data_IF_783086477986
#
_entry.id   IF_783086477986
#
_cell.length_a   1.000
_cell.length_b   1.000
_cell.length_c   1.000
_cell.angle_alpha   90.00
_cell.angle_beta   90.00
_cell.angle_gamma   90.00
#
_symmetry.space_group_name_H-M   'P 1'
#
loop_
_entity.id
_entity.type
_entity.pdbx_description
1 polymer ?
#
# COMPACT_ATOMS: atom_id res chain seq x y z
N UNK A 1 -2.08 19.64 -2.34
CA UNK A 1 -2.73 18.73 -2.89
C UNK A 1 -4.32 18.60 -2.50
N UNK A 2 -5.20 17.84 -3.55
CA UNK A 2 -6.51 17.14 -2.92
C UNK A 2 -6.04 15.78 -2.08
N UNK A 3 -6.80 15.47 -1.38
CA UNK A 3 -6.59 14.79 -0.44
C UNK A 3 -6.95 13.38 -1.45
N UNK A 4 -5.83 12.03 -1.20
CA UNK A 4 -6.30 10.96 -2.11
C UNK A 4 -7.41 10.20 -1.37
N UNK A 5 -8.31 9.71 -1.51
CA UNK A 5 -9.49 8.88 -1.61
C UNK A 5 -9.72 7.66 -2.27
N UNK A 6 -10.01 6.63 -1.90
CA UNK A 6 -10.78 5.54 -2.46
C UNK A 6 -9.72 4.14 -2.60
N UNK A 7 -9.12 3.58 -3.34
CA UNK A 7 -8.61 2.39 -3.81
C UNK A 7 -7.45 2.68 -3.87
N UNK A 8 -5.91 2.41 -3.23
CA UNK A 8 -5.04 2.89 -3.60
C UNK A 8 -4.08 1.66 -3.67
N UNK A 9 -3.69 1.21 -4.44
CA UNK A 9 -2.86 -0.10 -5.05
C UNK A 9 -2.01 -0.17 -4.06
N UNK A 10 -1.39 -1.37 -3.18
CA UNK A 10 0.14 -1.36 -2.72
C UNK A 10 0.41 -2.40 -4.12
N UNK A 11 1.13 -1.37 -5.02
CA UNK A 11 1.57 -2.39 -6.33
C UNK A 11 3.28 -3.22 -6.32
N UNK A 12 3.07 -4.38 -6.76
CA UNK A 12 3.75 -5.42 -6.92
C UNK A 12 4.88 -4.80 -7.46
N UNK A 13 6.41 -5.35 -7.02
CA UNK A 13 7.52 -5.07 -8.13
C UNK A 13 7.82 -6.13 -9.52
N UNK A 14 7.36 -5.50 -10.91
CA UNK A 14 7.48 -7.04 -11.83
C UNK A 14 8.95 -7.40 -11.62
N UNK A 15 9.71 -8.41 -11.74
CA UNK A 15 11.09 -8.71 -12.00
C UNK A 15 10.97 -9.93 -12.67
N UNK A 16 12.00 -9.78 -13.90
CA UNK A 16 12.64 -11.11 -14.70
C UNK A 16 12.85 -12.40 -13.70
N UNK A 17 13.15 -13.24 -14.33
CA UNK A 17 13.58 -14.55 -14.05
C UNK A 17 14.95 -14.69 -13.55
N UNK A 18 15.54 -13.22 -13.70
CA UNK A 18 17.04 -13.22 -13.33
C UNK A 18 17.07 -12.43 -11.57
N UNK A 19 15.73 -11.84 -11.64
CA UNK A 19 15.81 -11.16 -10.52
C UNK A 19 15.25 -9.49 -11.40
N UNK A 20 15.55 -8.98 -12.09
CA UNK A 20 16.36 -8.00 -12.37
C UNK A 20 14.47 -7.50 -12.58
N UNK A 21 14.38 -5.99 -12.68
CA UNK A 21 13.10 -5.28 -12.49
C UNK A 21 12.59 -5.46 -13.92
N UNK A 22 11.17 -5.81 -14.00
CA UNK A 22 10.86 -5.80 -15.69
C UNK A 22 9.88 -4.38 -15.67
N UNK A 23 10.57 -3.29 -16.00
CA UNK A 23 10.24 -1.46 -16.45
C UNK A 23 9.02 -2.23 -17.28
N UNK A 24 9.06 -3.27 -18.38
CA UNK A 24 7.96 -3.37 -19.07
C UNK A 24 6.67 -3.41 -18.82
N UNK A 25 6.85 -4.57 -17.98
CA UNK A 25 5.68 -5.19 -17.23
C UNK A 25 5.12 -4.04 -16.45
N UNK A 26 5.90 -3.72 -15.65
CA UNK A 26 5.46 -2.40 -14.59
C UNK A 26 5.01 -1.56 -15.24
N UNK A 27 5.17 -0.94 -16.84
CA UNK A 27 4.09 -0.13 -17.95
C UNK A 27 3.37 -0.57 -17.88
N UNK A 28 3.09 -1.73 -18.41
CA UNK A 28 1.58 -2.38 -18.12
C UNK A 28 0.66 -2.56 -17.35
N UNK A 29 1.20 -2.65 -16.36
CA UNK A 29 0.40 -2.70 -14.74
C UNK A 29 0.09 -1.92 -14.51
N UNK A 30 0.20 -0.58 -14.72
CA UNK A 30 0.53 0.82 -14.02
C UNK A 30 -0.67 1.62 -15.26
N UNK A 31 -0.50 1.09 -16.52
CA UNK A 31 -1.60 1.89 -17.29
C UNK A 31 -2.68 0.93 -17.65
N UNK A 32 -3.04 -0.46 -16.93
CA UNK A 32 -4.13 -1.47 -16.40
C UNK A 32 -4.45 -0.50 -15.44
N UNK A 33 -4.26 -0.60 -14.23
CA UNK A 33 -4.37 0.17 -12.97
C UNK A 33 -5.25 1.44 -13.43
N UNK A 34 -4.73 2.17 -13.93
CA UNK A 34 -5.62 3.55 -14.28
C UNK A 34 -6.54 3.26 -15.57
N UNK A 35 -6.48 2.54 -16.53
CA UNK A 35 -7.58 2.43 -17.33
C UNK A 35 -9.05 1.40 -16.31
N UNK A 36 -8.53 0.83 -15.19
CA UNK A 36 -9.43 0.20 -14.28
C UNK A 36 -9.92 0.80 -13.08
N UNK A 37 -9.67 2.56 -13.18
CA UNK A 37 -10.36 3.35 -12.49
C UNK A 37 -9.40 3.43 -10.50
N UNK A 38 -8.10 2.57 -10.63
CA UNK A 38 -7.42 2.69 -9.41
C UNK A 38 -6.73 4.34 -9.34
N UNK A 39 -7.41 4.86 -8.07
CA UNK A 39 -7.12 6.07 -7.31
C UNK A 39 -5.96 6.60 -6.99
N UNK A 40 -5.12 5.91 -6.59
CA UNK A 40 -3.68 6.08 -6.54
C UNK A 40 -2.55 5.16 -6.38
N UNK A 41 -1.45 5.28 -7.12
CA UNK A 41 -0.62 3.75 -7.26
C UNK A 41 0.58 3.75 -6.50
N UNK A 42 0.71 3.57 -5.41
CA UNK A 42 1.73 3.19 -4.36
C UNK A 42 2.90 1.76 -4.54
N UNK A 43 4.10 2.61 -4.98
CA UNK A 43 5.08 1.52 -5.36
C UNK A 43 6.33 1.65 -4.02
N UNK A 44 7.09 0.47 -4.92
CA UNK A 44 8.11 0.22 -3.41
C UNK A 44 8.07 0.06 -1.95
N UNK A 45 6.43 -0.39 -1.92
CA UNK A 45 6.66 -0.76 -0.30
C UNK A 45 6.41 -2.18 -0.51
N UNK A 46 5.79 -2.58 1.20
CA UNK A 46 6.34 -4.07 1.24
C UNK A 46 5.97 -4.49 0.41
N UNK A 47 4.60 -4.89 -0.51
CA UNK A 47 4.36 -5.92 -1.45
C UNK A 47 5.05 -5.88 -2.88
N UNK A 48 5.58 -4.23 -2.59
CA UNK A 48 6.64 -3.98 -3.70
C UNK A 48 8.00 -4.55 -3.48
N UNK A 49 8.08 -5.08 -2.29
CA UNK A 49 9.58 -5.74 -2.02
C UNK A 49 10.54 -5.04 -1.88
N UNK A 50 9.93 -4.07 -1.18
CA UNK A 50 10.86 -2.34 -0.97
C UNK A 50 12.42 -3.00 0.02
N UNK A 51 12.32 -4.74 1.20
CA UNK A 51 13.32 -4.80 2.16
C UNK A 51 14.68 -5.11 0.50
N UNK A 52 14.03 -6.27 -0.55
CA UNK A 52 15.30 -6.83 -1.35
C UNK A 52 15.24 -5.85 -2.84
N UNK A 53 14.79 -4.99 -2.64
CA UNK A 53 15.21 -3.82 -4.00
C UNK A 53 16.06 -2.97 -3.47
N UNK A 54 16.81 -2.67 -3.91
CA UNK A 54 18.31 -2.04 -3.43
C UNK A 54 18.20 -0.66 -3.87
N UNK A 55 18.22 0.34 -3.14
CA UNK A 55 17.83 1.83 -3.10
C UNK A 55 18.61 2.14 -4.27
N UNK A 56 19.46 1.94 -5.24
CA UNK A 56 19.17 2.50 -6.68
C UNK A 56 18.07 1.78 -7.48
N UNK A 57 17.66 0.74 -6.78
CA UNK A 57 16.38 0.17 -8.12
C UNK A 57 15.05 0.63 -7.39
N UNK A 58 15.23 0.92 -6.47
CA UNK A 58 14.01 1.96 -5.28
C UNK A 58 13.35 3.15 -6.13
N UNK A 59 14.61 3.97 -6.16
CA UNK A 59 14.82 5.06 -6.84
C UNK A 59 14.20 5.19 -8.63
N UNK A 60 14.98 4.11 -9.38
CA UNK A 60 14.43 3.74 -10.68
C UNK A 60 13.07 3.41 -10.58
N UNK A 61 12.72 2.22 -10.18
CA UNK A 61 10.83 2.07 -9.63
C UNK A 61 10.26 3.44 -9.71
N UNK A 62 10.34 4.03 -8.32
CA UNK A 62 9.36 5.81 -8.00
C UNK A 62 10.04 6.39 -9.73
N UNK A 63 11.05 6.65 -10.17
CA UNK A 63 10.85 7.31 -11.21
C UNK A 63 10.60 6.81 -12.40
N UNK A 64 10.00 5.62 -12.81
CA UNK A 64 9.79 4.93 -13.75
C UNK A 64 8.13 4.99 -13.33
N UNK A 65 7.58 4.47 -12.40
CA UNK A 65 6.34 4.51 -11.77
C UNK A 65 5.88 6.45 -12.63
N UNK A 66 6.59 7.16 -11.73
CA UNK A 66 5.76 8.43 -11.79
C UNK A 66 5.89 8.78 -13.22
N UNK A 67 7.25 8.65 -14.07
CA UNK A 67 6.88 9.16 -15.51
C UNK A 67 6.01 7.96 -16.16
N UNK A 68 5.55 6.65 -16.13
CA UNK A 68 4.48 6.16 -16.78
C UNK A 68 2.81 6.60 -16.33
N UNK A 69 2.60 6.89 -14.91
CA UNK A 69 1.48 7.73 -14.41
C UNK A 69 1.14 9.21 -15.03
N UNK A 70 2.51 9.62 -15.45
CA UNK A 70 2.07 10.86 -16.14
C UNK A 70 1.00 11.73 -15.88
N UNK A 71 0.48 11.79 -14.62
CA UNK A 71 0.10 13.04 -13.89
C UNK A 71 -1.13 12.15 -14.24
N UNK A 72 -2.19 10.95 -14.49
CA UNK A 72 -2.86 10.38 -15.24
C UNK A 72 -3.78 9.78 -13.85
N UNK A 73 -2.81 9.49 -12.48
CA UNK A 73 -3.59 9.38 -11.21
C UNK A 73 -2.41 9.69 -10.51
N UNK A 74 -2.06 9.63 -9.08
CA UNK A 74 -1.13 10.31 -8.26
C UNK A 74 -0.62 9.02 -8.22
N UNK A 75 0.78 9.36 -7.43
CA UNK A 75 1.96 8.08 -7.23
C UNK A 75 2.12 8.56 -6.03
N UNK A 76 2.09 7.18 -5.02
CA UNK A 76 2.92 7.22 -3.54
C UNK A 76 3.69 7.05 -3.50
N UNK A 77 4.91 6.88 -3.08
CA UNK A 77 6.68 6.50 -3.14
C UNK A 77 6.42 5.77 -1.92
N UNK A 78 7.42 4.48 -1.66
CA UNK A 78 7.07 3.88 -0.65
C UNK A 78 8.94 4.68 -0.09
N UNK A 79 9.31 5.13 0.51
CA UNK A 79 10.78 5.49 0.92
C UNK A 79 10.74 5.13 2.48
N UNK A 80 10.00 4.90 3.34
CA UNK A 80 10.03 4.20 4.23
C UNK A 80 11.21 3.69 4.96
N UNK A 81 12.43 3.50 5.82
CA UNK A 81 13.55 2.78 5.81
C UNK A 81 13.41 2.77 7.93
N UNK A 82 14.01 1.86 8.64
CA UNK A 82 14.39 1.97 9.73
C UNK A 82 15.70 2.96 10.13
N UNK A 83 16.19 3.37 9.10
CA UNK A 83 17.12 4.55 9.18
C UNK A 83 16.91 5.44 8.70
N UNK A 84 17.05 6.69 9.82
CA UNK A 84 16.15 7.66 9.77
C UNK A 84 16.79 8.69 8.62
N UNK A 85 18.14 8.96 8.09
CA UNK A 85 19.41 9.14 6.84
C UNK A 85 18.51 8.55 5.72
N UNK A 86 18.83 7.35 5.72
CA UNK A 86 18.07 6.46 4.70
C UNK A 86 16.44 7.40 3.88
N UNK A 87 15.42 7.17 4.78
CA UNK A 87 14.37 7.49 4.75
C UNK A 87 14.25 9.17 4.22
N UNK A 88 14.78 10.09 4.68
CA UNK A 88 14.99 11.45 4.28
C UNK A 88 15.99 11.37 3.02
N UNK A 89 16.84 10.36 2.51
CA UNK A 89 17.48 10.18 1.03
C UNK A 89 16.76 9.91 0.11
N UNK A 90 15.89 8.86 0.50
CA UNK A 90 14.84 8.29 -0.50
C UNK A 90 13.43 8.99 -0.99
N UNK A 91 13.31 9.95 0.31
CA UNK A 91 12.04 11.10 0.21
C UNK A 91 12.63 12.39 -0.73
N UNK A 92 13.67 12.66 -0.67
CA UNK A 92 14.05 13.82 -1.20
C UNK A 92 14.44 13.17 -2.58
N UNK A 93 14.57 12.17 -2.93
CA UNK A 93 14.86 11.42 -4.41
C UNK A 93 13.40 11.34 -5.21
N UNK A 94 12.09 11.09 -4.38
CA UNK A 94 11.03 11.31 -4.64
C UNK A 94 10.26 12.23 -5.10
N UNK A 95 10.63 13.11 -4.37
CA UNK A 95 10.15 14.92 -4.81
C UNK A 95 10.81 15.00 -5.94
N UNK A 96 12.11 14.80 -6.15
CA UNK A 96 12.64 15.30 -7.16
C UNK A 96 12.02 14.93 -8.48
N UNK A 97 11.88 13.12 -8.56
CA UNK A 97 11.29 12.90 -9.70
C UNK A 97 9.84 13.05 -10.05
N UNK A 98 9.08 13.78 -8.74
CA UNK A 98 7.49 14.79 -8.94
C UNK A 98 6.57 13.08 -8.16
N UNK A 99 7.17 12.50 -7.76
CA UNK A 99 6.08 11.71 -6.73
C UNK A 99 4.91 12.68 -6.06
N UNK A 100 3.38 12.42 -5.69
CA UNK A 100 2.65 13.03 -5.37
C UNK A 100 2.65 13.10 -3.77
N UNK A 101 2.88 12.02 -2.97
CA UNK A 101 3.38 11.37 -1.88
C UNK A 101 4.34 10.29 -1.69
N UNK A 102 4.34 10.67 -0.08
CA UNK A 102 5.01 9.28 0.18
C UNK A 102 4.61 8.57 1.27
N UNK A 103 4.75 7.70 1.33
CA UNK A 103 4.63 6.08 2.14
C UNK A 103 5.52 6.26 3.09
N UNK A 104 5.81 6.33 4.20
CA UNK A 104 7.30 5.88 5.57
C UNK A 104 6.59 4.63 6.87
N UNK A 105 7.00 3.75 6.52
CA UNK A 105 6.60 2.60 7.75
C UNK A 105 7.24 2.84 8.89
N UNK A 106 6.66 2.67 9.73
CA UNK A 106 7.47 2.59 11.31
C UNK A 106 8.27 1.81 11.23
N UNK A 107 9.72 2.31 11.77
CA UNK A 107 11.21 1.92 11.89
C UNK A 107 10.63 0.39 12.39
N UNK A 108 11.60 -0.62 11.50
CA UNK A 108 11.12 -2.23 11.63
C UNK A 108 12.73 -2.52 12.41
N UNK A 109 12.35 -3.50 13.52
CA UNK A 109 13.98 -4.08 13.67
C UNK A 109 14.50 -3.60 14.87
N UNK A 110 14.66 -2.23 14.97
CA UNK A 110 15.39 -1.42 15.63
C UNK A 110 14.70 -1.44 16.90
N UNK A 111 13.25 -1.38 16.67
CA UNK A 111 12.21 -1.35 18.21
C UNK A 111 12.43 0.27 18.54
N UNK A 112 12.53 1.36 18.01
CA UNK A 112 12.38 2.77 18.70
C UNK A 112 11.12 2.60 19.61
N UNK A 113 11.95 4.07 20.80
CA UNK A 113 10.17 4.16 21.38
C UNK A 113 9.46 4.73 20.73
N UNK A 114 7.99 5.47 21.18
CA UNK A 114 7.49 6.36 20.65
C UNK A 114 7.75 7.10 20.52
N UNK A 115 8.31 8.13 21.26
CA UNK A 115 9.53 9.42 21.45
C UNK A 115 10.10 9.00 20.15
N UNK A 116 10.70 8.01 19.51
CA UNK A 116 11.68 7.52 19.31
C UNK A 116 11.15 7.43 17.50
N UNK A 117 9.99 7.03 17.39
CA UNK A 117 9.29 7.27 16.19
C UNK A 117 8.84 8.65 15.89
N UNK A 118 8.09 9.39 17.18
CA UNK A 118 7.57 10.56 16.79
C UNK A 118 8.96 11.34 16.07
N UNK A 119 10.36 11.56 16.55
CA UNK A 119 11.21 12.21 16.19
C UNK A 119 11.59 11.86 14.51
N UNK A 120 11.66 10.72 14.44
CA UNK A 120 11.76 10.02 13.41
C UNK A 120 11.31 10.28 11.87
N UNK A 121 9.70 10.44 12.31
CA UNK A 121 8.86 10.99 11.65
C UNK A 121 9.34 12.49 11.10
N UNK A 122 8.97 13.53 12.39
CA UNK A 122 9.24 14.69 12.21
C UNK A 122 10.83 15.49 11.52
N UNK A 123 11.86 14.29 11.76
CA UNK A 123 12.78 14.56 10.88
C UNK A 123 13.10 14.45 9.33
N UNK A 124 12.05 13.40 8.81
CA UNK A 124 12.00 12.93 7.62
C UNK A 124 10.63 14.42 7.18
N UNK A 125 10.22 14.69 7.83
CA UNK A 125 8.80 15.81 7.44
C UNK A 125 9.38 17.23 7.75
N UNK A 126 10.61 17.63 8.30
CA UNK A 126 11.29 18.56 8.07
C UNK A 126 12.23 18.79 7.41
N UNK A 127 13.03 17.84 6.61
CA UNK A 127 14.12 17.44 6.05
C UNK A 127 13.42 17.60 4.22
N UNK A 128 11.95 17.18 3.91
CA UNK A 128 11.86 16.77 2.93
C UNK A 128 10.07 17.58 2.47
N UNK A 129 9.82 18.68 1.83
CA UNK A 129 8.69 18.91 1.82
C UNK A 129 7.97 18.44 0.76
N UNK A 130 7.57 17.30 0.74
CA UNK A 130 6.93 16.07 0.23
C UNK A 130 5.73 15.26 1.12
N UNK A 131 4.44 16.08 0.80
CA UNK A 131 3.34 15.21 1.80
C UNK A 131 3.56 13.40 2.40
N UNK A 132 3.62 13.37 3.36
CA UNK A 132 4.24 12.06 4.18
C UNK A 132 2.38 11.51 4.61
N UNK A 133 2.26 10.13 4.32
CA UNK A 133 1.48 9.36 4.72
C UNK A 133 2.59 8.04 5.94
N UNK A 134 2.42 8.32 6.98
CA UNK A 134 2.56 7.41 8.45
C UNK A 134 2.13 5.93 7.54
N UNK A 135 3.14 4.78 7.70
CA UNK A 135 2.45 3.44 7.57
C UNK A 135 2.97 2.58 9.25
N UNK A 136 1.74 2.09 9.82
CA UNK A 136 1.95 1.20 10.87
C UNK A 136 1.54 -0.42 10.55
N UNK A 137 2.43 -0.98 11.02
CA UNK A 137 1.85 -2.18 10.40
C UNK A 137 3.02 -3.42 11.34
N UNK A 138 2.72 -3.83 13.02
CA UNK A 138 3.27 -3.86 14.08
C UNK A 138 3.58 -5.62 13.58
N UNK A 139 2.59 -6.26 12.49
CA UNK A 139 2.73 -7.55 12.35
C UNK A 139 4.03 -7.77 11.72
N UNK A 140 4.36 -6.60 11.00
CA UNK A 140 5.74 -6.94 10.30
C UNK A 140 6.98 -5.73 11.04
N UNK A 141 6.94 -5.06 11.78
CA UNK A 141 8.01 -4.07 11.81
C UNK A 141 7.86 -4.22 13.67
N UNK A 142 6.83 -5.38 14.23
CA UNK A 142 7.46 -5.71 15.40
C UNK A 142 7.29 -3.99 16.63
N UNK A 143 7.93 -3.05 15.94
CA UNK A 143 7.42 -1.60 16.63
C UNK A 143 5.85 -1.46 16.30
N UNK A 144 5.28 -0.94 17.29
CA UNK A 144 3.66 -0.17 16.87
C UNK A 144 3.82 1.06 17.59
N UNK A 145 3.02 1.93 16.91
CA UNK A 145 3.32 3.57 16.56
C UNK A 145 1.52 3.60 17.19
N UNK A 146 1.68 4.26 18.63
CA UNK A 146 0.13 4.16 19.14
C UNK A 146 -0.53 5.06 19.02
N UNK A 147 -1.93 5.23 18.79
CA UNK A 147 -2.96 6.34 18.33
C UNK A 147 -2.64 7.89 19.37
N UNK A 148 -1.63 7.56 20.11
CA UNK A 148 -1.46 9.01 20.58
C UNK A 148 -0.45 9.35 19.64
N UNK A 149 0.77 8.45 19.56
CA UNK A 149 1.99 9.12 18.87
C UNK A 149 1.57 9.50 16.94
N UNK A 150 0.70 8.67 16.83
CA UNK A 150 0.18 9.18 15.40
C UNK A 150 -0.59 10.71 15.85
N UNK A 151 -1.40 10.90 16.54
CA UNK A 151 -2.14 12.14 17.03
C UNK A 151 -1.25 13.24 17.17
N UNK A 152 -0.07 13.12 17.74
CA UNK A 152 0.73 14.03 17.80
C UNK A 152 1.57 14.20 16.76
N UNK A 153 1.93 13.47 15.67
CA UNK A 153 2.44 13.43 14.18
C UNK A 153 1.49 13.94 13.31
N UNK A 154 0.00 13.70 13.53
CA UNK A 154 -1.10 14.30 12.61
C UNK A 154 -1.34 15.84 12.78
N UNK A 155 0.31 16.68 13.45
CA UNK A 155 0.14 18.08 13.85
C UNK A 155 1.14 18.45 13.06
N UNK A 156 2.02 17.86 12.84
CA UNK A 156 3.35 17.81 11.85
C UNK A 156 2.89 18.26 10.63
N UNK A 157 3.65 19.72 10.15
CA UNK A 157 3.60 20.06 8.89
C UNK A 157 3.79 18.84 7.81
N UNK A 158 3.04 18.80 6.80
CA UNK A 158 3.23 17.62 6.05
C UNK A 158 3.25 16.71 6.24
N UNK A 159 2.80 15.93 7.20
CA UNK A 159 2.38 14.39 7.70
C UNK A 159 0.48 14.76 7.42
N UNK A 160 0.29 14.43 6.54
CA UNK A 160 -1.02 14.19 5.37
C UNK A 160 -2.04 13.08 5.74
N UNK A 161 -1.62 12.12 6.74
CA UNK A 161 -2.42 10.89 7.18
C UNK A 161 -1.71 9.58 7.24
N UNK A 162 -2.31 8.70 7.77
CA UNK A 162 -1.95 7.45 7.98
C UNK A 162 -2.32 6.14 7.10
N UNK A 163 -1.52 5.21 6.62
CA UNK A 163 -2.47 3.62 6.66
C UNK A 163 -1.77 2.79 7.60
N UNK A 164 -3.27 2.43 8.42
CA UNK A 164 -3.42 2.03 9.58
C UNK A 164 -4.04 0.61 9.03
N UNK A 165 -2.72 -0.20 9.25
CA UNK A 165 -2.53 -2.06 9.02
C UNK A 165 -2.61 -2.68 9.99
N UNK A 166 -2.96 -2.57 11.62
CA UNK A 166 -3.49 -3.39 12.58
C UNK A 166 -4.97 -4.62 11.89
N UNK A 167 -5.98 -3.99 10.82
CA UNK A 167 -6.87 -4.60 11.31
C UNK A 167 -7.81 -4.25 12.54
N UNK A 168 -7.38 -3.45 13.02
CA UNK A 168 -7.75 -3.12 14.85
C UNK A 168 -9.26 -1.95 14.27
N UNK A 169 -10.66 -2.26 14.11
CA UNK A 169 -11.20 -1.27 14.18
C UNK A 169 -11.53 0.00 15.25
N UNK A 170 -11.73 -0.71 16.45
CA UNK A 170 -11.65 0.31 17.88
C UNK A 170 -10.73 1.35 17.91
N UNK A 171 -8.75 0.69 17.70
CA UNK A 171 -8.01 1.41 16.99
C UNK A 171 -8.53 2.69 16.07
N UNK A 172 -8.82 2.31 14.92
CA UNK A 172 -9.24 3.19 13.59
C UNK A 172 -10.05 4.00 14.57
N UNK A 173 -11.36 3.62 14.93
CA UNK A 173 -12.23 4.33 15.47
C UNK A 173 -11.89 6.05 16.20
N UNK A 174 -11.03 5.10 17.04
CA UNK A 174 -9.98 6.75 18.15
C UNK A 174 -9.19 7.52 17.36
N UNK A 175 -9.09 7.22 16.31
CA UNK A 175 -7.82 7.86 14.99
C UNK A 175 -8.81 8.48 14.25
N UNK A 176 -10.02 7.93 13.76
CA UNK A 176 -11.32 9.26 13.20
C UNK A 176 -11.56 9.85 13.79
N UNK A 177 -11.91 9.91 14.89
CA UNK A 177 -12.59 10.72 16.13
C UNK A 177 -11.92 12.00 16.53
N UNK A 178 -10.42 11.48 16.86
CA UNK A 178 -9.23 12.32 17.37
C UNK A 178 -8.69 13.00 16.13
N UNK A 179 -8.26 12.43 15.06
CA UNK A 179 -7.48 13.45 14.04
C UNK A 179 -8.06 14.46 13.70
N UNK A 180 -6.99 15.80 13.47
CA UNK A 180 -7.26 16.86 13.34
C UNK A 180 -7.83 17.02 11.33
N UNK A 181 -8.62 17.95 11.12
CA UNK A 181 -9.89 17.75 9.86
C UNK A 181 -8.29 18.05 8.95
N UNK A 182 -8.53 17.32 7.63
CA UNK A 182 -7.29 16.99 6.66
C UNK A 182 -6.43 16.07 6.92
N UNK A 183 -6.69 15.37 8.24
CA UNK A 183 -5.69 14.17 8.02
C UNK A 183 -6.52 12.56 7.89
N UNK A 184 -6.07 12.36 6.84
CA UNK A 184 -6.34 11.11 6.27
C UNK A 184 -6.22 9.67 6.73
N UNK A 185 -7.15 8.99 7.18
CA UNK A 185 -7.00 7.72 7.49
C UNK A 185 -7.79 6.45 6.43
N UNK A 186 -6.40 5.78 6.22
CA UNK A 186 -6.51 4.87 5.40
C UNK A 186 -6.70 3.23 5.80
N UNK A 187 -7.40 2.50 5.50
CA UNK A 187 -6.77 1.02 6.03
C UNK A 187 -5.79 0.14 5.23
N UNK A 188 -4.82 -0.62 5.91
CA UNK A 188 -3.88 -1.28 5.26
C UNK A 188 -4.25 -2.70 5.14
N UNK A 189 -5.28 -3.14 6.22
CA UNK A 189 -6.65 -4.64 5.96
C UNK A 189 -7.00 -4.57 5.03
N UNK A 190 -7.25 -5.52 4.19
CA UNK A 190 -7.96 -5.50 2.65
C UNK A 190 -9.50 -6.41 3.77
N UNK A 191 -9.49 -6.96 4.55
CA UNK A 191 -10.81 -7.63 5.53
C UNK A 191 -11.28 -6.57 6.31
N UNK A 192 -10.65 -5.40 6.70
CA UNK A 192 -11.55 -5.04 7.38
C UNK A 192 -11.47 -3.34 7.09
N UNK A 193 -11.17 -3.11 5.53
CA UNK A 193 -11.52 -1.91 4.75
C UNK A 193 -12.69 -0.79 5.00
N UNK A 194 -13.82 -1.80 4.43
CA UNK A 194 -15.21 -1.40 4.47
C UNK A 194 -15.64 -0.95 5.81
N UNK A 195 -15.39 -1.95 6.77
CA UNK A 195 -15.19 -1.23 8.22
C UNK A 195 -15.08 0.23 8.65
N UNK A 196 -13.66 0.23 8.30
CA UNK A 196 -12.84 1.79 8.34
C UNK A 196 -13.29 2.35 7.74
N UNK A 197 -13.64 2.47 6.31
CA UNK A 197 -14.07 3.66 5.28
C UNK A 197 -15.86 3.98 5.77
N UNK A 198 -16.71 2.93 6.17
CA UNK A 198 -17.71 3.53 6.40
C UNK A 198 -17.79 3.94 8.16
N UNK A 199 -16.62 4.19 9.31
CA UNK A 199 -16.92 4.69 9.97
C UNK A 199 -16.15 6.51 9.93
N UNK A 200 -15.65 6.13 8.77
CA UNK A 200 -15.02 7.87 8.12
C UNK A 200 -13.69 7.71 7.47
N UNK A 201 -13.13 6.34 7.55
CA UNK A 201 -11.90 6.51 6.95
C UNK A 201 -12.23 7.03 5.36
N UNK A 202 -10.61 7.11 5.01
CA UNK A 202 -10.38 8.18 3.20
C UNK A 202 -10.43 7.10 2.46
N UNK A 203 -9.83 5.49 2.48
CA UNK A 203 -9.47 4.67 1.52
C UNK A 203 -8.86 3.64 1.70
N UNK A 204 -8.51 3.04 0.84
CA UNK A 204 -8.01 1.48 1.38
C UNK A 204 -6.10 1.66 0.78
N UNK A 205 -5.45 1.04 0.66
CA UNK A 205 -3.91 0.84 0.47
C UNK A 205 -4.05 -0.56 0.58
N UNK A 206 -4.54 -1.21 -0.46
CA UNK A 206 -4.89 -2.50 -0.87
C UNK A 206 -4.04 -3.34 -1.90
N UNK A 207 -3.76 -4.90 -0.88
CA UNK A 207 -2.77 -5.50 -1.83
C UNK A 207 -4.11 -6.53 -2.99
N UNK A 208 -5.38 -6.79 -2.48
CA UNK A 208 -5.96 -7.48 -3.46
C UNK A 208 -6.41 -6.52 -4.59
N UNK A 209 -6.46 -5.01 -4.75
CA UNK A 209 -6.34 -4.38 -6.23
C UNK A 209 -5.28 -4.78 -6.87
N UNK A 210 -3.98 -5.45 -6.29
CA UNK A 210 -3.18 -6.06 -7.95
C UNK A 210 -3.74 -7.31 -8.45
N UNK A 211 -4.74 -7.33 -8.61
CA UNK A 211 -5.60 -8.37 -9.02
C UNK A 211 -7.20 -7.95 -9.50
N UNK A 212 -8.02 -7.16 -8.59
CA UNK A 212 -9.11 -6.61 -9.23
C UNK A 212 -9.07 -5.49 -8.84
N UNK A 213 -8.58 -4.63 -9.65
CA UNK A 213 -8.76 -2.82 -9.60
C UNK A 213 -9.81 -1.92 -9.37
N UNK A 214 -10.26 -2.60 -10.80
CA UNK A 214 -12.20 -2.07 -10.82
C UNK A 214 -12.75 -2.38 -9.47
N UNK A 215 -13.04 -3.81 -9.25
CA UNK A 215 -13.69 -4.01 -8.11
C UNK A 215 -13.56 -3.60 -6.71
N UNK A 216 -12.18 -3.51 -6.56
CA UNK A 216 -12.01 -2.35 -5.43
C UNK A 216 -11.66 -0.50 -5.29
N UNK A 217 -11.95 -0.26 -6.86
CA UNK A 217 -12.12 0.77 -6.62
C UNK A 217 -13.97 1.05 -5.92
N UNK A 218 -14.55 0.51 -7.47
CA UNK A 218 -16.24 0.38 -6.83
C UNK A 218 -16.51 0.05 -5.30
N UNK A 219 -15.72 -1.33 -4.58
CA UNK A 219 -15.81 -1.04 -3.33
C UNK A 219 -15.79 0.50 -2.51
N UNK A 220 -14.42 0.97 -2.72
CA UNK A 220 -14.23 1.88 -1.89
C UNK A 220 -14.99 3.32 -2.24
N UNK A 221 -15.48 3.54 -2.88
CA UNK A 221 -16.49 4.62 -3.84
C UNK A 221 -17.75 4.23 -3.13
N UNK A 222 -18.35 2.79 -3.25
CA UNK A 222 -19.29 2.41 -2.22
C UNK A 222 -19.64 2.84 -0.92
N UNK A 223 -18.29 2.74 -0.17
CA UNK A 223 -18.41 2.51 1.06
C UNK A 223 -18.61 3.89 1.86
N UNK A 224 -17.41 4.83 1.05
CA UNK A 224 -16.97 5.89 0.91
C UNK A 224 -18.41 7.53 0.72
N UNK A 225 -19.23 6.48 -0.18
CA UNK A 225 -20.82 7.40 -0.41
C UNK A 225 -21.72 7.05 0.82
N UNK A 226 -21.37 6.27 1.36
CA UNK A 226 -22.05 5.56 2.42
C UNK A 226 -23.34 4.60 1.93
N UNK A 227 -22.92 3.58 0.62
CA UNK A 227 -24.03 2.46 0.19
C UNK A 227 -22.97 1.21 1.07
N UNK A 228 -23.31 1.06 2.16
CA UNK A 228 -23.24 0.10 2.85
C UNK A 228 -23.85 -1.50 2.03
N UNK A 229 -24.82 -1.35 1.56
CA UNK A 229 -25.22 -2.74 0.72
C UNK A 229 -24.39 -3.38 -0.63
N UNK A 230 -24.25 -1.81 -1.22
CA UNK A 230 -23.15 -2.32 -2.53
C UNK A 230 -21.67 -2.66 -1.93
N UNK A 231 -21.11 -1.53 -0.81
CA UNK A 231 -19.62 -2.50 0.11
C UNK A 231 -19.65 -3.50 0.70
N UNK A 232 -20.60 -3.88 0.86
CA UNK A 232 -20.90 -5.62 1.80
C UNK A 232 -20.66 -6.39 0.70
N UNK A 233 -21.73 -6.07 -0.53
CA UNK A 233 -21.55 -7.05 -1.27
C UNK A 233 -20.43 -7.13 -2.27
N UNK A 234 -19.68 -6.27 -2.35
CA UNK A 234 -17.99 -6.23 -2.73
C UNK A 234 -17.79 -7.04 -2.14
N UNK A 235 -17.56 -6.57 -0.99
CA UNK A 235 -16.55 -7.02 0.25
C UNK A 235 -16.37 -8.74 0.05
N UNK A 236 -18.02 -8.80 0.14
CA UNK A 236 -17.78 -10.41 0.20
C UNK A 236 -17.52 -11.24 -0.93
N UNK A 237 -17.85 -10.56 -1.81
CA UNK A 237 -17.12 -11.29 -3.66
C UNK A 237 -15.66 -11.33 -3.55
N UNK A 238 -14.95 -10.17 -2.67
CA UNK A 238 -13.53 -10.18 -2.81
C UNK A 238 -13.12 -10.69 -1.65
N UNK A 239 -13.85 -11.17 -0.61
CA UNK A 239 -13.28 -11.98 1.03
C UNK A 239 -12.52 -12.93 0.44
N UNK A 240 -12.41 -14.06 -0.54
CA UNK A 240 -11.41 -14.90 -1.11
C UNK A 240 -10.41 -14.82 -1.42
N UNK A 241 -9.97 -13.93 -1.86
CA UNK A 241 -8.77 -12.72 -2.51
C UNK A 241 -8.43 -12.25 -1.18
N UNK A 242 -8.92 -11.27 -0.32
CA UNK A 242 -8.38 -10.71 0.66
C UNK A 242 -7.85 -11.75 1.62
N UNK A 243 -8.53 -13.02 1.70
CA UNK A 243 -8.00 -13.87 2.26
C UNK A 243 -6.65 -14.45 1.90
N UNK A 244 -6.86 -15.23 0.87
CA UNK A 244 -5.31 -16.39 0.04
C UNK A 244 -4.46 -15.58 -0.61
N UNK A 245 -4.43 -13.73 -1.00
CA UNK A 245 -3.50 -13.34 -1.09
C UNK A 245 -2.33 -13.14 0.00
N UNK A 246 -2.82 -14.08 1.41
CA UNK A 246 -1.62 -13.54 2.51
C UNK A 246 -1.67 -15.13 2.85
N UNK A 247 -1.88 -16.22 2.15
CA UNK A 247 -2.30 -17.48 2.41
C UNK A 247 -0.30 -18.13 2.73
N UNK A 248 0.25 -17.50 2.32
CA UNK A 248 1.92 -17.76 2.27
C UNK A 248 2.49 -16.10 2.03
N UNK A 249 3.80 -16.34 2.85
CA UNK A 249 4.18 -15.14 2.62
C UNK A 249 4.09 -13.80 1.14
N UNK A 250 3.74 -12.71 1.70
CA UNK A 250 3.23 -11.41 0.59
C UNK A 250 4.80 -11.36 0.11
N UNK A 251 5.35 -10.25 -1.21
CA UNK A 251 3.89 -11.18 -1.86
C UNK A 251 4.00 -11.92 -3.31
N UNK A 252 4.79 -13.21 -2.60
CA UNK A 252 4.06 -14.55 -3.50
C UNK A 252 3.33 -14.77 -4.13
N UNK A 253 1.72 -14.78 -3.12
CA UNK A 253 0.34 -14.87 -4.16
C UNK A 253 -0.31 -13.73 -4.70
N UNK A 254 0.06 -12.61 -4.58
CA UNK A 254 -0.25 -11.69 -5.29
C UNK A 254 0.22 -11.67 -6.56
N UNK A 255 1.48 -12.09 -6.82
CA UNK A 255 2.58 -12.19 -8.24
C UNK A 255 2.17 -13.56 -8.58
N UNK A 256 2.01 -14.62 -8.56
CA UNK A 256 1.29 -15.29 -8.36
C UNK A 256 -0.02 -15.43 -9.27
N UNK A 257 -0.83 -14.58 -8.60
CA UNK A 257 -2.27 -14.51 -8.93
C UNK A 257 -2.12 -13.71 -10.52
N UNK A 258 -1.06 -12.39 -10.52
CA UNK A 258 -1.18 -11.70 -11.40
C UNK A 258 -0.31 -12.37 -12.70
N UNK A 259 0.05 -13.11 -12.35
CA UNK A 259 1.11 -13.95 -13.43
C UNK A 259 -0.05 -14.83 -14.20
N UNK A 260 -1.67 -15.54 -13.44
CA UNK A 260 -2.42 -15.95 -14.23
C UNK A 260 -3.40 -15.48 -14.96
N UNK A 261 -3.07 -13.97 -14.92
CA UNK A 261 -4.02 -13.40 -15.52
C UNK A 261 -3.52 -12.32 -16.52
N UNK A 262 -1.72 -12.68 -16.80
CA UNK A 262 -1.45 -12.36 -17.46
C UNK A 262 -0.58 -10.72 -17.19
N UNK A 263 -0.30 -10.17 -16.29
CA UNK A 263 -0.23 -8.96 -15.98
C UNK A 263 1.29 -9.32 -15.73
N UNK A 264 2.35 -9.98 -15.05
CA UNK A 264 3.49 -10.24 -14.98
C UNK A 264 4.25 -11.80 -14.61
N UNK A 265 5.24 -11.57 -14.09
CA UNK A 265 5.99 -12.87 -14.01
C UNK A 265 5.51 -13.32 -12.37
N UNK A 266 6.04 -14.63 -12.22
CA UNK A 266 6.09 -15.22 -10.64
C UNK A 266 6.94 -14.69 -9.50
N UNK A 267 8.04 -14.34 -10.38
CA UNK A 267 9.54 -14.36 -9.53
C UNK A 267 9.42 -13.10 -8.67
N UNK A 268 9.82 -13.79 -7.61
CA UNK A 268 10.54 -12.65 -6.18
C UNK A 268 11.69 -13.19 -5.63
N UNK A 269 12.44 -12.37 -4.92
CA UNK A 269 13.37 -12.00 -4.69
C UNK A 269 13.54 -12.72 -3.09
N UNK A 270 14.79 -13.99 -2.66
CA UNK A 270 14.75 -14.07 -1.61
C UNK A 270 15.34 -12.61 -0.78
N UNK A 271 14.50 -13.46 0.53
CA UNK A 271 14.15 -14.64 1.64
C UNK A 271 12.57 -14.69 1.09
N UNK A 272 11.87 -14.15 0.49
CA UNK A 272 10.55 -14.82 -0.34
C UNK A 272 10.83 -15.90 -1.40
N UNK A 273 10.27 -16.57 -1.10
CA UNK A 273 9.95 -18.01 -2.21
C UNK A 273 9.18 -18.10 -3.38
N UNK A 274 8.94 -18.61 -4.12
CA UNK A 274 7.70 -19.06 -4.83
C UNK A 274 6.52 -19.70 -4.43
N UNK A 275 5.27 -19.22 -4.69
CA UNK A 275 4.18 -20.03 -3.78
C UNK A 275 4.65 -21.24 -4.20
N UNK A 276 4.01 -22.23 -2.86
CA UNK A 276 3.85 -23.12 -3.13
C UNK A 276 2.70 -23.95 -3.98
N UNK A 277 2.31 -25.23 -4.49
CA UNK A 277 1.35 -26.20 -4.99
C UNK A 277 -0.01 -25.88 -4.07
N UNK A 278 0.65 -26.27 -3.14
CA UNK A 278 -1.00 -26.18 -2.11
C UNK A 278 -1.55 -24.42 -2.05
N UNK A 279 -0.81 -23.44 -1.89
CA UNK A 279 -0.77 -22.33 -2.37
C UNK A 279 -1.15 -21.36 -3.54
N UNK A 280 -0.98 -21.94 -4.49
CA UNK A 280 -1.26 -21.76 -6.02
C UNK A 280 -2.75 -21.85 -5.90
N UNK A 281 -3.21 -23.83 -5.70
CA UNK A 281 -4.57 -24.23 -5.87
C UNK A 281 -5.80 -23.36 -4.46
N UNK A 282 -5.42 -22.77 -3.49
CA UNK A 282 -6.18 -21.96 -2.59
C UNK A 282 -6.15 -20.45 -3.68
N UNK A 283 -5.19 -19.95 -4.15
CA UNK A 283 -5.22 -18.43 -4.32
C UNK A 283 -5.85 -18.78 -6.12
N UNK A 284 -5.69 -19.64 -7.20
CA UNK A 284 -6.79 -20.00 -8.51
C UNK A 284 -7.92 -20.22 -7.36
N UNK A 285 -8.26 -20.90 -6.63
CA UNK A 285 -9.83 -21.15 -6.07
C UNK A 285 -10.40 -19.67 -5.84
N UNK A 286 -9.48 -19.03 -4.67
CA UNK A 286 -10.12 -17.60 -4.60
C UNK A 286 -10.30 -16.53 -5.77
N UNK A 287 -9.68 -16.83 -7.31
CA UNK A 287 -9.78 -16.27 -8.27
C UNK A 287 -11.10 -16.46 -9.10
N UNK A 288 -11.53 -17.62 -8.75
CA UNK A 288 -12.55 -18.39 -9.65
C UNK A 288 -13.66 -17.22 -8.57
N UNK A 289 -13.62 -18.04 -7.15
CA UNK A 289 -14.96 -17.21 -6.26
C UNK A 289 -15.14 -16.10 -6.42
N UNK A 290 -14.15 -15.10 -6.60
CA UNK A 290 -14.53 -13.50 -6.74
C UNK A 290 -14.88 -13.48 -8.16
N UNK A 291 -14.68 -14.02 -9.97
CA UNK A 291 -15.26 -13.93 -10.70
C UNK A 291 -14.18 -13.38 -11.67
N UNK A 292 -12.88 -13.56 -11.29
CA UNK A 292 -11.54 -13.02 -12.34
C UNK A 292 -10.80 -14.17 -12.84
N UNK A 293 -11.78 -15.61 -13.02
CA UNK A 293 -10.93 -16.38 -13.75
C UNK A 293 -12.38 -17.48 -14.05
N UNK A 294 -12.31 -17.71 -15.35
CA UNK A 294 -13.58 -18.65 -15.70
C UNK A 294 -13.54 -20.02 -15.57
#
# INVERSE_FOLDING_TARGET
MKPIVGSIVALVTPMHEDGSIDHDALKRVIDWHIAEGTDCIGVVGTTGESPTVSMEENCEVIRAAVKFAAGRVPVMAGTGANSTAEAVELTRFAKQVGADCHLSVVPYYNRPSQEGIYQHFCKIAESVDLPMVLYNVPGRTVADMLPETTLRLAQVPGVIGIKEATGNIERACQLIKHAPKGFSIYSGDDGTAVALMLLGGHGNVSVTANVAPHLMHELCMAALEGDSRRAAALHLRLLPLHKQLFCEPSPAPAKWAMAQLGLCKTHVRLPIVPLTESGQALVRQALHDSGLLG
#
